data_IF_546004935724
#
_entry.id   IF_546004935724
#
_cell.length_a   1.000
_cell.length_b   1.000
_cell.length_c   1.000
_cell.angle_alpha   90.00
_cell.angle_beta   90.00
_cell.angle_gamma   90.00
#
_symmetry.space_group_name_H-M   'P 1'
#
loop_
_entity.id
_entity.type
_entity.pdbx_description
1 polymer ?
#
# COMPACT_ATOMS: atom_id res chain seq x y z
N UNK A 1 -20.22 3.48 18.89
CA UNK A 1 -19.62 3.27 20.06
C UNK A 1 -19.86 2.31 20.50
N UNK A 2 -20.98 0.99 20.61
CA UNK A 2 -20.77 0.00 21.27
C UNK A 2 -20.28 -0.94 21.52
N UNK A 3 -19.60 -1.49 19.81
CA UNK A 3 -18.51 -2.30 19.51
C UNK A 3 -17.74 -2.43 19.92
N UNK A 4 -17.10 -1.24 19.92
CA UNK A 4 -15.29 -1.09 20.44
C UNK A 4 -15.27 -1.02 21.91
N UNK A 5 -16.27 -0.97 23.04
CA UNK A 5 -16.23 -1.40 24.32
C UNK A 5 -15.92 -2.72 24.65
N UNK A 6 -15.92 -3.87 23.82
CA UNK A 6 -15.46 -5.07 24.58
C UNK A 6 -14.08 -4.98 23.93
N UNK A 7 -13.33 -5.76 25.10
CA UNK A 7 -12.06 -6.46 24.88
C UNK A 7 -11.82 -7.00 23.56
N UNK A 8 -12.50 -7.69 22.93
CA UNK A 8 -12.43 -8.30 21.46
C UNK A 8 -12.50 -6.97 20.63
N UNK A 9 -12.81 -5.81 20.73
CA UNK A 9 -13.27 -5.13 19.80
C UNK A 9 -11.92 -4.29 19.57
N UNK A 10 -11.61 -3.68 20.55
CA UNK A 10 -10.30 -2.75 20.55
C UNK A 10 -8.78 -3.91 20.14
N UNK A 11 -8.89 -5.15 20.17
CA UNK A 11 -7.83 -5.91 19.74
C UNK A 11 -8.21 -6.12 18.07
N UNK A 12 -9.43 -6.36 17.66
CA UNK A 12 -10.08 -6.48 15.76
C UNK A 12 -9.26 -5.00 15.64
N UNK A 13 -9.74 -4.05 16.27
CA UNK A 13 -9.16 -2.38 15.60
C UNK A 13 -7.78 -2.39 15.87
N UNK A 14 -6.84 -2.62 16.55
CA UNK A 14 -5.52 -2.48 16.60
C UNK A 14 -4.71 -3.45 15.54
N UNK A 15 -5.38 -4.63 15.44
CA UNK A 15 -5.08 -5.25 13.90
C UNK A 15 -5.57 -4.45 12.55
N UNK A 16 -6.55 -4.10 12.63
CA UNK A 16 -6.81 -3.11 11.46
C UNK A 16 -6.26 -1.96 11.08
N UNK A 17 -5.39 -1.37 12.55
CA UNK A 17 -4.36 -0.38 12.02
C UNK A 17 -3.42 -0.62 11.53
N UNK A 18 -2.96 -2.01 12.52
CA UNK A 18 -1.32 -1.96 12.20
C UNK A 18 -1.46 -2.62 10.72
N UNK A 19 -2.63 -3.42 10.13
CA UNK A 19 -2.69 -4.15 8.56
C UNK A 19 -3.05 -2.76 7.83
N UNK A 20 -4.00 -1.59 7.90
CA UNK A 20 -3.79 -0.13 7.32
C UNK A 20 -2.09 -0.32 7.45
N UNK A 21 -1.66 0.30 7.94
CA UNK A 21 -0.04 1.17 8.36
C UNK A 21 0.59 0.32 7.65
N UNK A 22 0.93 -0.95 8.08
CA UNK A 22 2.00 -1.82 6.91
C UNK A 22 1.22 -2.15 5.57
N UNK A 23 0.42 -2.00 5.21
CA UNK A 23 0.25 -2.33 4.02
C UNK A 23 0.74 -1.09 2.79
N UNK A 24 0.32 0.09 3.51
CA UNK A 24 0.75 1.49 3.02
C UNK A 24 2.09 1.86 2.74
N UNK A 25 2.60 1.30 4.45
CA UNK A 25 4.36 1.66 4.11
C UNK A 25 4.88 0.33 3.09
N UNK A 26 4.34 -0.85 3.10
CA UNK A 26 5.11 -1.98 2.16
C UNK A 26 4.37 -1.29 0.85
N UNK A 27 3.10 -0.71 0.42
CA UNK A 27 3.07 -0.50 -1.00
C UNK A 27 3.82 1.11 -1.37
N UNK A 28 4.12 1.99 -0.43
CA UNK A 28 5.34 3.02 -0.11
C UNK A 28 6.37 2.93 -0.78
N UNK A 29 7.26 1.77 -0.32
CA UNK A 29 8.83 1.07 -0.14
C UNK A 29 8.40 0.43 -1.34
N UNK A 30 7.57 -0.35 -2.03
CA UNK A 30 8.06 -1.05 -3.06
C UNK A 30 7.92 0.45 -4.43
N UNK A 31 7.37 1.30 -4.10
CA UNK A 31 7.29 2.41 -5.50
C UNK A 31 8.81 2.83 -5.28
N UNK A 32 9.16 3.50 -3.76
CA UNK A 32 10.53 4.07 -3.88
C UNK A 32 11.49 2.83 -4.20
N UNK A 33 11.24 1.37 -3.78
CA UNK A 33 11.97 0.69 -4.76
C UNK A 33 12.13 0.67 -6.53
N UNK A 34 11.13 0.75 -7.04
CA UNK A 34 10.97 1.09 -8.21
C UNK A 34 11.54 1.94 -8.89
N UNK A 35 11.62 2.66 -7.98
CA UNK A 35 11.50 4.22 -8.74
C UNK A 35 13.19 4.24 -8.56
N UNK A 36 13.75 3.59 -7.47
CA UNK A 36 15.12 3.50 -7.29
C UNK A 36 16.09 2.88 -8.50
N UNK A 37 15.51 1.61 -8.53
CA UNK A 37 15.85 0.94 -9.58
C UNK A 37 15.72 1.38 -10.90
N UNK A 38 14.97 2.00 -11.37
CA UNK A 38 14.72 2.93 -12.67
C UNK A 38 15.84 3.83 -13.00
N UNK A 39 16.08 4.75 -11.85
CA UNK A 39 17.22 5.39 -11.97
C UNK A 39 18.39 4.78 -11.82
N UNK A 40 18.54 3.87 -10.98
CA UNK A 40 20.07 2.74 -11.45
C UNK A 40 19.73 2.30 -12.42
N UNK A 41 19.29 1.48 -13.26
CA UNK A 41 18.99 1.34 -14.96
C UNK A 41 19.63 2.45 -15.68
N UNK A 42 18.94 3.57 -15.86
CA UNK A 42 19.35 4.81 -16.52
C UNK A 42 20.66 5.45 -16.56
N UNK A 43 21.36 5.26 -14.79
CA UNK A 43 22.49 5.68 -14.72
C UNK A 43 23.48 4.72 -15.43
N UNK A 44 23.46 3.26 -15.11
CA UNK A 44 24.04 2.16 -15.81
C UNK A 44 23.89 1.97 -17.00
N UNK A 45 23.20 2.93 -18.17
CA UNK A 45 23.02 2.87 -19.51
C UNK A 45 22.49 1.62 -19.55
N UNK A 46 21.81 0.84 -19.31
CA UNK A 46 20.87 0.23 -19.54
C UNK A 46 19.99 -0.03 -20.84
N UNK A 47 19.92 -0.84 -21.79
CA UNK A 47 19.11 -0.73 -22.75
C UNK A 47 17.48 -0.82 -22.16
N UNK A 48 16.46 0.28 -22.76
CA UNK A 48 15.48 0.08 -22.34
C UNK A 48 15.02 -1.15 -22.30
N UNK A 49 14.74 -2.02 -20.74
CA UNK A 49 14.43 -3.06 -21.41
C UNK A 49 12.88 -3.48 -20.75
N UNK A 50 12.24 -4.08 -21.02
CA UNK A 50 11.14 -5.00 -20.95
C UNK A 50 10.83 -4.55 -19.60
N UNK A 51 11.78 -4.89 -18.86
CA UNK A 51 11.60 -4.39 -17.05
C UNK A 51 11.19 -3.14 -17.29
N UNK A 52 12.04 -2.38 -17.35
CA UNK A 52 11.73 -0.57 -17.28
C UNK A 52 10.05 -0.78 -17.76
N UNK A 53 9.57 -0.77 -18.45
CA UNK A 53 8.24 -1.24 -18.77
C UNK A 53 6.95 -1.41 -17.66
N UNK A 54 7.29 -2.64 -17.63
CA UNK A 54 6.40 -3.59 -16.72
C UNK A 54 6.43 -2.32 -15.25
N UNK A 55 7.79 -2.08 -14.82
CA UNK A 55 7.96 -1.46 -13.86
C UNK A 55 7.26 0.20 -13.59
N UNK A 56 6.88 0.90 -14.58
CA UNK A 56 6.07 1.95 -14.92
C UNK A 56 5.10 1.48 -14.49
N UNK A 57 4.68 0.92 -15.21
CA UNK A 57 2.69 0.03 -15.36
C UNK A 57 2.59 -0.22 -13.77
N UNK A 58 3.62 -1.21 -13.21
CA UNK A 58 3.22 -1.26 -11.96
C UNK A 58 3.13 -0.08 -10.83
N UNK A 59 3.56 0.60 -10.62
CA UNK A 59 3.75 1.96 -10.26
C UNK A 59 1.82 2.08 -9.68
N UNK A 60 0.94 2.94 -11.06
CA UNK A 60 -0.20 2.91 -11.32
C UNK A 60 -0.54 1.83 -10.41
N UNK A 61 -0.89 0.54 -10.83
CA UNK A 61 -1.27 -0.99 -10.25
C UNK A 61 -1.33 -0.62 -8.96
N UNK A 62 0.15 -0.25 -8.17
CA UNK A 62 -0.02 -0.19 -6.77
C UNK A 62 -0.89 1.13 -6.29
N UNK A 63 -0.72 1.93 -6.81
CA UNK A 63 -1.44 3.20 -6.52
C UNK A 63 -2.98 2.76 -6.18
N UNK A 64 -3.33 2.18 -7.22
CA UNK A 64 -5.11 1.79 -7.42
C UNK A 64 -5.31 0.68 -6.02
N UNK A 65 -4.52 -0.11 -6.22
CA UNK A 65 -4.72 -0.98 -5.25
C UNK A 65 -4.56 0.02 -3.66
N UNK A 66 -3.38 0.61 -3.35
CA UNK A 66 -3.44 1.23 -1.99
C UNK A 66 -4.80 2.48 -1.79
N UNK A 67 -5.40 2.49 -3.27
CA UNK A 67 -6.53 3.51 -3.10
C UNK A 67 -8.09 2.67 -2.74
N UNK A 68 -8.25 1.46 -3.66
CA UNK A 68 -8.70 0.67 -2.87
C UNK A 68 -9.20 0.30 -1.39
N UNK A 69 -7.73 -0.59 -1.02
CA UNK A 69 -7.55 -0.81 0.35
C UNK A 69 -8.13 0.05 1.45
N UNK A 70 -7.23 1.54 0.93
CA UNK A 70 -7.71 2.44 2.10
C UNK A 70 -9.08 3.06 2.33
N UNK A 71 -9.97 2.87 0.91
CA UNK A 71 -11.04 3.32 0.86
C UNK A 71 -11.89 1.59 1.59
N UNK A 72 -11.77 0.67 1.43
CA UNK A 72 -11.97 -0.62 2.00
C UNK A 72 -12.55 -0.10 3.33
N UNK A 73 -11.33 -0.49 4.04
CA UNK A 73 -10.86 0.26 5.60
C UNK A 73 -10.84 1.24 6.12
N UNK A 74 -11.22 2.57 5.61
CA UNK A 74 -11.89 3.79 6.25
C UNK A 74 -13.60 2.91 6.26
N UNK A 75 -13.87 2.67 5.20
CA UNK A 75 -15.21 2.02 5.12
C UNK A 75 -15.71 1.64 6.36
N UNK A 76 -14.75 0.56 6.56
CA UNK A 76 -14.89 -0.64 7.83
C UNK A 76 -15.39 0.30 9.06
N UNK A 77 -13.83 1.11 9.04
CA UNK A 77 -13.69 2.44 10.14
C UNK A 77 -15.09 3.01 10.32
N UNK A 78 -15.50 3.72 9.45
CA UNK A 78 -16.29 4.59 9.63
C UNK A 78 -17.98 3.79 10.25
N UNK A 79 -18.72 2.66 9.13
CA UNK A 79 -19.43 1.60 9.55
C UNK A 79 -19.25 1.13 11.32
N UNK A 80 -18.20 1.18 11.80
CA UNK A 80 -18.23 1.11 13.43
C UNK A 80 -18.85 1.73 14.27
N UNK A 81 -19.10 3.03 14.04
CA UNK A 81 -20.02 4.18 15.01
C UNK A 81 -21.22 3.82 15.11
#
# INVERSE_FOLDING_TARGET
>A
MKHIQTPEGKIVFGFQLTLLVSFVLAVGGIIVWITHLIRLSHELQDVPSASIGISIVAIPVFLALLGVFNYVFWGLLLNQE
#
